data_IF_168821766853
#
_entry.id   IF_168821766853
#
_cell.length_a   1.000
_cell.length_b   1.000
_cell.length_c   1.000
_cell.angle_alpha   90.00
_cell.angle_beta   90.00
_cell.angle_gamma   90.00
#
_symmetry.space_group_name_H-M   'P 1'
#
loop_
_entity.id
_entity.type
_entity.pdbx_description
1 polymer ?
#
# COMPACT_ATOMS: atom_id res chain seq x y z
N UNK A 1 -16.33 2.00 -22.53
CA UNK A 1 -16.18 2.31 -21.16
C UNK A 1 -16.34 0.95 -20.86
N UNK A 2 -17.40 -0.01 -21.82
CA UNK A 2 -17.41 -1.45 -21.56
C UNK A 2 -16.00 -2.60 -21.42
N UNK A 3 -15.26 -2.05 -22.36
CA UNK A 3 -13.82 -3.06 -22.89
C UNK A 3 -13.36 -3.32 -21.51
N UNK A 4 -13.03 -2.00 -20.78
CA UNK A 4 -12.23 -2.24 -19.59
C UNK A 4 -12.28 -2.71 -18.27
N UNK A 5 -13.91 -3.20 -18.32
CA UNK A 5 -14.89 -4.19 -17.28
C UNK A 5 -14.56 -5.22 -17.51
N UNK A 6 -14.69 -5.43 -18.79
CA UNK A 6 -14.81 -7.07 -19.43
C UNK A 6 -13.28 -7.62 -19.75
N UNK A 7 -12.03 -7.07 -19.77
CA UNK A 7 -10.82 -7.03 -20.02
C UNK A 7 -10.37 -7.43 -18.08
N UNK A 8 -10.81 -6.42 -17.12
CA UNK A 8 -10.22 -6.47 -15.69
C UNK A 8 -11.29 -7.73 -15.17
N UNK A 9 -11.96 -8.00 -15.77
CA UNK A 9 -13.09 -9.28 -15.42
C UNK A 9 -12.37 -10.57 -15.79
N UNK A 10 -12.08 -10.48 -16.71
CA UNK A 10 -11.19 -11.70 -17.71
C UNK A 10 -9.89 -12.13 -16.83
N UNK A 11 -9.10 -10.66 -16.30
CA UNK A 11 -7.90 -10.91 -15.28
C UNK A 11 -7.88 -11.41 -14.28
N UNK A 12 -9.37 -11.25 -13.38
CA UNK A 12 -9.32 -11.15 -11.76
C UNK A 12 -10.38 -12.04 -11.69
N UNK A 13 -10.71 -12.97 -12.77
CA UNK A 13 -11.91 -14.08 -12.60
C UNK A 13 -10.76 -15.29 -11.44
N UNK A 14 -9.61 -15.57 -11.91
CA UNK A 14 -8.62 -16.99 -11.24
C UNK A 14 -8.69 -16.21 -9.39
N UNK A 15 -8.98 -15.37 -9.58
CA UNK A 15 -8.59 -14.40 -7.78
C UNK A 15 -9.75 -14.20 -7.33
N UNK A 16 -11.30 -13.80 -8.30
CA UNK A 16 -12.31 -13.95 -7.30
C UNK A 16 -12.63 -15.22 -6.12
N UNK A 17 -12.33 -16.40 -6.34
CA UNK A 17 -12.40 -16.77 -4.82
C UNK A 17 -11.34 -17.01 -3.72
N UNK A 18 -10.16 -16.40 -4.03
CA UNK A 18 -9.65 -16.15 -3.23
C UNK A 18 -9.53 -14.36 -1.94
N UNK A 19 -10.16 -13.84 -3.23
CA UNK A 19 -10.91 -11.95 -2.73
C UNK A 19 -12.05 -12.52 -1.93
N UNK A 20 -13.27 -13.78 -2.24
CA UNK A 20 -14.00 -13.75 -1.25
C UNK A 20 -13.83 -14.53 0.28
N UNK A 21 -12.93 -15.62 -0.07
CA UNK A 21 -12.37 -16.16 1.01
C UNK A 21 -12.15 -15.09 1.94
N UNK A 22 -10.83 -13.87 1.57
CA UNK A 22 -10.83 -12.78 2.24
C UNK A 22 -11.21 -11.72 2.77
N UNK A 23 -12.77 -11.75 2.54
CA UNK A 23 -14.22 -11.35 2.97
C UNK A 23 -13.52 -9.85 2.37
N UNK A 24 -12.64 -9.57 1.28
CA UNK A 24 -12.11 -8.29 0.90
C UNK A 24 -13.32 -8.23 -0.69
N UNK A 25 -13.82 -6.86 -1.20
CA UNK A 25 -13.86 -6.26 -2.27
C UNK A 25 -12.99 -6.23 -3.55
N UNK A 26 -13.49 -5.93 -4.94
CA UNK A 26 -12.51 -6.16 -6.46
C UNK A 26 -11.56 -5.16 -6.09
N UNK A 27 -12.61 -3.84 -5.43
CA UNK A 27 -11.77 -3.10 -5.11
C UNK A 27 -10.99 -2.29 -3.93
N UNK A 28 -11.39 -2.69 -3.24
CA UNK A 28 -10.23 -3.09 -1.80
C UNK A 28 -8.85 -3.88 -2.14
N UNK A 29 -8.88 -4.77 -3.16
CA UNK A 29 -7.85 -5.31 -3.56
C UNK A 29 -6.92 -4.78 -4.30
N UNK A 30 -7.99 -4.13 -5.09
CA UNK A 30 -7.05 -3.09 -6.54
C UNK A 30 -6.42 -2.03 -5.55
N UNK A 31 -6.77 -1.38 -4.84
CA UNK A 31 -6.38 -0.25 -4.16
C UNK A 31 -5.09 -0.83 -3.20
N UNK A 32 -5.05 -1.52 -2.20
CA UNK A 32 -4.20 -2.01 -1.43
C UNK A 32 -2.94 -2.08 -2.44
N UNK A 33 -3.35 -2.86 -4.18
CA UNK A 33 -2.47 -3.47 -4.77
C UNK A 33 -1.52 -2.89 -5.68
N UNK A 34 -2.34 -1.16 -5.75
CA UNK A 34 -1.70 -0.04 -6.30
C UNK A 34 -0.70 1.13 -5.76
N UNK A 35 -1.00 0.41 -3.91
CA UNK A 35 0.33 0.96 -2.87
C UNK A 35 1.08 0.16 -3.25
N UNK A 36 0.73 -1.12 -2.94
CA UNK A 36 1.72 -2.23 -2.87
C UNK A 36 3.06 -2.20 -4.07
N UNK A 37 2.60 -1.88 -5.20
CA UNK A 37 3.02 -1.68 -6.45
C UNK A 37 4.33 -0.53 -6.31
N UNK A 38 3.80 0.38 -5.88
CA UNK A 38 4.67 1.37 -5.67
C UNK A 38 6.00 1.60 -4.65
N UNK A 39 5.08 0.53 -3.77
CA UNK A 39 5.62 0.83 -1.74
C UNK A 39 7.39 -0.45 -2.10
N UNK A 40 6.82 -1.34 -3.18
CA UNK A 40 7.65 -3.16 -3.13
C UNK A 40 8.22 -3.02 -4.67
N UNK A 41 9.60 -3.24 -4.77
CA UNK A 41 9.73 -3.66 -6.12
C UNK A 41 10.37 -5.24 -6.08
N UNK A 42 10.25 -5.49 -5.17
CA UNK A 42 10.63 -7.68 -5.25
C UNK A 42 9.56 -8.02 -4.57
N UNK A 43 8.83 -9.26 -5.03
CA UNK A 43 7.67 -9.89 -5.02
C UNK A 43 7.64 -10.38 -3.16
N UNK A 44 9.13 -10.36 -2.49
CA UNK A 44 8.52 -10.60 -1.10
C UNK A 44 8.05 -9.44 -0.13
N UNK A 45 9.04 -8.70 -0.71
CA UNK A 45 8.43 -6.80 -0.16
C UNK A 45 7.39 -6.55 -0.61
N UNK A 46 7.22 -7.25 -1.94
CA UNK A 46 5.29 -6.72 -1.89
C UNK A 46 4.59 -7.18 -1.08
N UNK A 47 4.60 -9.07 -0.74
CA UNK A 47 3.74 -9.68 0.38
C UNK A 47 3.95 -9.24 2.14
N UNK A 48 5.37 -8.73 2.15
CA UNK A 48 5.61 -7.48 3.66
C UNK A 48 4.84 -6.83 3.67
N UNK A 49 5.14 -6.01 2.83
CA UNK A 49 4.65 -4.93 2.54
C UNK A 49 2.52 -5.07 3.13
N UNK A 50 2.12 -5.55 2.06
CA UNK A 50 0.53 -6.16 2.11
C UNK A 50 0.20 -7.01 3.47
N UNK A 51 0.77 -7.54 4.36
CA UNK A 51 1.04 -8.01 4.95
C UNK A 51 0.96 -6.44 6.48
N UNK A 52 2.08 -5.80 6.42
CA UNK A 52 1.87 -4.63 7.48
C UNK A 52 0.53 -3.61 7.33
N UNK A 53 0.40 -3.67 5.97
CA UNK A 53 -0.87 -2.55 5.70
C UNK A 53 -2.47 -3.41 6.61
N UNK A 54 -2.32 -4.78 6.03
CA UNK A 54 -3.55 -5.21 7.06
C UNK A 54 -3.32 -5.28 8.20
N UNK A 55 -2.11 -5.14 9.01
CA UNK A 55 -2.04 -4.93 10.51
C UNK A 55 -2.18 -3.64 10.75
N UNK A 56 -2.21 -2.48 10.44
CA UNK A 56 -2.03 -1.04 10.43
C UNK A 56 -3.85 -1.16 10.32
N UNK A 57 -4.75 -1.63 8.96
CA UNK A 57 -6.07 -1.88 8.87
C UNK A 57 -6.84 -2.11 10.32
N UNK A 58 -6.19 -3.76 10.34
CA UNK A 58 -6.97 -4.24 12.04
C UNK A 58 -6.45 -3.91 13.21
N UNK A 59 -5.60 -2.70 13.01
CA UNK A 59 -5.32 -1.90 14.50
C UNK A 59 -5.81 -0.34 14.30
N UNK A 60 -6.79 -0.37 13.48
CA UNK A 60 -7.49 1.31 13.06
C UNK A 60 -6.53 2.16 13.09
N UNK A 61 -5.03 1.84 12.42
CA UNK A 61 -4.57 2.89 12.01
C UNK A 61 -4.46 3.38 10.10
N UNK A 62 -4.33 5.14 9.95
CA UNK A 62 -4.25 5.25 8.75
C UNK A 62 -2.93 4.28 8.26
N UNK A 63 -3.34 3.83 6.50
CA UNK A 63 -2.22 3.53 5.92
C UNK A 63 -0.89 4.48 5.56
N UNK A 64 -0.94 5.66 5.75
CA UNK A 64 0.34 6.56 5.70
C UNK A 64 1.15 6.59 4.19
N UNK A 65 0.43 6.00 3.54
CA UNK A 65 1.35 5.81 1.94
C UNK A 65 1.40 7.20 1.36
N UNK A 66 2.88 7.67 0.88
CA UNK A 66 3.09 8.91 0.12
C UNK A 66 2.06 8.71 -0.95
N UNK A 67 1.76 7.77 -1.91
CA UNK A 67 1.31 7.52 -3.00
C UNK A 67 0.01 8.35 -3.06
N UNK A 68 -0.63 8.37 -1.47
CA UNK A 68 -1.75 8.42 -1.55
C UNK A 68 -2.08 10.00 -2.01
N UNK A 69 -1.04 10.20 -1.26
CA UNK A 69 -1.01 12.17 -0.98
C UNK A 69 -0.43 12.62 -2.26
N UNK A 70 0.92 11.84 -2.95
CA UNK A 70 0.79 12.65 -4.93
C UNK A 70 -0.46 12.89 -5.54
N UNK A 71 -1.22 11.30 -5.83
CA UNK A 71 -2.23 11.59 -6.24
C UNK A 71 -3.40 12.58 -6.15
N UNK A 72 -3.80 12.59 -4.27
CA UNK A 72 -4.52 13.82 -4.31
C UNK A 72 -4.00 15.32 -4.60
N UNK A 73 -2.70 15.18 -4.99
CA UNK A 73 -2.04 16.94 -5.39
C UNK A 73 -1.63 16.81 -6.78
N UNK A 74 -1.98 15.49 -7.30
CA UNK A 74 -1.76 15.37 -8.71
C UNK A 74 -0.48 16.14 -9.21
N UNK A 75 0.49 15.49 -8.25
CA UNK A 75 2.11 16.10 -8.23
C UNK A 75 2.46 15.01 -7.91
N UNK A 76 3.92 14.67 -8.64
CA UNK A 76 5.13 13.79 -8.22
C UNK A 76 5.80 14.83 -7.69
N UNK A 77 6.32 14.16 -6.36
CA UNK A 77 6.94 15.16 -5.07
C UNK A 77 8.37 13.94 -4.89
N UNK A 78 9.32 13.91 -4.47
CA UNK A 78 10.48 13.48 -3.94
C UNK A 78 10.71 13.40 -2.87
N UNK A 79 9.73 14.14 -2.12
CA UNK A 79 9.58 14.40 -0.66
C UNK A 79 8.32 15.24 -0.12
N UNK A 80 7.31 14.75 0.19
CA UNK A 80 6.14 15.37 1.42
C UNK A 80 6.82 16.30 2.35
N UNK A 81 6.17 17.47 2.42
CA UNK A 81 6.38 18.20 3.54
C UNK A 81 5.10 17.88 4.04
N UNK A 82 5.06 18.59 5.51
CA UNK A 82 4.01 18.48 6.85
C UNK A 82 2.50 19.07 5.89
N UNK A 83 2.62 20.42 5.29
CA UNK A 83 1.39 20.91 4.87
C UNK A 83 0.70 20.17 3.60
N UNK A 84 1.50 19.00 2.55
CA UNK A 84 1.05 17.99 1.70
C UNK A 84 0.84 16.91 2.28
N UNK A 85 0.62 16.55 3.55
CA UNK A 85 0.47 15.50 4.25
C UNK A 85 -1.06 15.16 4.82
N UNK A 86 -1.52 16.99 5.19
CA UNK A 86 -2.38 17.70 5.24
C UNK A 86 -3.64 17.80 4.57
N UNK A 87 -3.44 17.57 3.25
CA UNK A 87 -4.26 17.92 2.32
C UNK A 87 -5.61 17.38 2.31
N UNK A 88 -6.81 18.28 1.88
CA UNK A 88 -8.06 17.20 1.85
C UNK A 88 -8.43 17.00 0.99
N UNK A 89 -8.23 15.70 0.91
CA UNK A 89 -8.83 15.23 -0.01
C UNK A 89 -9.73 13.99 1.04
N UNK A 90 -10.33 13.01 0.12
CA UNK A 90 -10.81 11.78 0.30
C UNK A 90 -9.84 10.50 0.50
N UNK A 91 -8.75 11.04 -0.87
CA UNK A 91 -7.43 10.18 -1.49
C UNK A 91 -6.30 10.19 -0.40
N UNK A 92 -6.17 11.29 0.44
CA UNK A 92 -5.43 11.56 1.80
C UNK A 92 -5.31 10.25 2.95
N UNK A 93 -4.23 8.84 2.78
CA UNK A 93 -4.44 7.83 3.59
C UNK A 93 -3.58 8.73 5.13
N UNK A 94 -3.44 9.89 5.19
CA UNK A 94 -2.19 9.97 6.29
C UNK A 94 -3.60 10.72 6.96
N UNK A 95 -4.52 10.84 6.35
CA UNK A 95 -5.97 11.53 7.41
C UNK A 95 -6.79 10.96 7.42
N UNK A 96 -7.28 9.96 6.16
CA UNK A 96 -8.49 8.97 6.32
C UNK A 96 -7.72 7.26 7.07
N UNK A 97 -8.58 6.72 7.17
CA UNK A 97 -8.33 5.53 8.02
C UNK A 97 -8.95 4.28 6.56
N UNK A 98 -8.59 3.30 6.77
CA UNK A 98 -8.68 2.09 5.64
C UNK A 98 -8.04 2.23 4.27
N UNK A 99 -8.96 1.33 3.41
CA UNK A 99 -8.44 1.21 2.03
C UNK A 99 -8.60 2.52 1.14
N UNK A 100 -8.80 3.22 1.10
CA UNK A 100 -9.50 4.98 0.38
C UNK A 100 -10.02 4.33 -0.32
N UNK A 101 -10.51 5.08 -1.74
CA UNK A 101 -12.34 5.56 -2.52
C UNK A 101 -11.63 4.34 -3.73
N UNK A 102 -10.51 4.39 -4.56
CA UNK A 102 -9.72 3.41 -5.15
C UNK A 102 -8.75 3.50 -5.55
N UNK A 103 -8.34 2.46 -6.65
CA UNK A 103 -6.70 2.62 -6.50
C UNK A 103 -6.24 3.78 -7.17
N UNK A 104 -5.07 3.84 -6.85
CA UNK A 104 -4.29 5.04 -7.01
C UNK A 104 -3.48 5.11 -8.81
N UNK A 105 -3.16 3.60 -8.88
CA UNK A 105 -2.56 3.09 -10.32
C UNK A 105 -2.82 2.14 -10.63
N UNK A 106 -2.62 1.47 -11.77
CA UNK A 106 -2.93 0.42 -12.43
C UNK A 106 -1.90 -0.68 -11.70
N UNK A 107 -2.29 -1.28 -11.31
CA UNK A 107 -1.25 -2.52 -10.25
C UNK A 107 -0.81 -3.56 -10.91
N UNK A 108 0.24 -4.43 -10.99
CA UNK A 108 0.60 -5.85 -12.11
C UNK A 108 0.22 -6.79 -11.10
N UNK A 109 -0.59 -7.79 -11.72
CA UNK A 109 -0.57 -9.39 -10.89
C UNK A 109 0.35 -9.67 -10.31
N UNK A 110 1.56 -9.43 -9.81
CA UNK A 110 2.37 -9.45 -8.71
C UNK A 110 1.96 -8.78 -7.06
N UNK A 111 1.66 -7.34 -7.57
CA UNK A 111 1.19 -7.01 -6.22
C UNK A 111 -0.44 -7.35 -6.18
N UNK A 112 -1.22 -7.72 -6.65
CA UNK A 112 -2.33 -8.25 -6.53
C UNK A 112 -2.67 -9.44 -6.22
N UNK A 113 -1.20 -10.54 -6.32
CA UNK A 113 -1.24 -12.00 -5.50
C UNK A 113 -0.29 -11.58 -3.96
N UNK A 114 0.50 -10.69 -4.40
CA UNK A 114 0.68 -9.84 -2.83
C UNK A 114 -0.02 -9.65 -1.83
N UNK A 115 -1.18 -9.26 -2.14
CA UNK A 115 -2.72 -8.40 -1.42
C UNK A 115 -3.22 -9.72 -1.31
N UNK A 116 -3.19 -10.77 -2.07
CA UNK A 116 -4.26 -12.05 -1.70
C UNK A 116 -2.97 -12.96 -0.85
N UNK A 117 -2.03 -12.66 -0.93
CA UNK A 117 -1.02 -14.00 -0.41
C UNK A 117 0.51 -13.10 1.02
N UNK A 118 -0.22 -12.48 1.59
CA UNK A 118 0.47 -12.18 2.39
C UNK A 118 1.36 -12.49 3.26
N UNK A 119 2.42 -11.90 3.29
CA UNK A 119 3.05 -12.86 4.69
C UNK A 119 3.00 -12.27 6.33
N UNK A 120 2.15 -13.10 6.93
CA UNK A 120 2.09 -12.42 7.98
C UNK A 120 2.93 -12.36 9.16
N UNK A 121 2.88 -10.96 9.67
CA UNK A 121 4.17 -10.58 10.46
C UNK A 121 3.06 -9.53 11.57
N UNK A 122 3.78 -9.25 12.54
CA UNK A 122 3.28 -7.97 13.72
C UNK A 122 4.14 -7.09 13.69
N UNK A 123 4.45 -6.66 12.04
CA UNK A 123 5.14 -4.91 11.86
C UNK A 123 3.89 -4.42 11.36
N UNK A 124 3.94 -2.90 12.01
CA UNK A 124 3.68 -2.15 11.55
C UNK A 124 3.82 -0.84 10.87
N UNK A 125 5.07 -0.94 10.99
CA UNK A 125 6.14 0.40 10.21
C UNK A 125 7.47 -0.74 8.71
N UNK A 126 7.24 0.03 7.49
CA UNK A 126 8.71 -0.10 6.90
C UNK A 126 8.96 1.07 6.48
N UNK A 127 10.32 0.75 5.96
CA UNK A 127 11.24 1.76 5.60
C UNK A 127 11.66 1.15 4.45
N UNK A 128 12.15 1.84 3.56
CA UNK A 128 13.44 1.59 2.19
C UNK A 128 14.65 2.49 2.38
N UNK A 129 16.05 1.70 2.20
CA UNK A 129 16.87 2.13 2.56
C UNK A 129 17.01 2.71 0.81
N UNK A 130 16.97 3.80 0.62
CA UNK A 130 16.99 4.64 -0.61
C UNK A 130 18.34 4.07 -1.35
N UNK A 131 19.54 3.92 -1.34
CA UNK A 131 20.72 3.53 -1.52
C UNK A 131 20.69 2.02 -2.37
N UNK A 132 20.28 1.16 -1.19
CA UNK A 132 20.40 0.11 -1.66
C UNK A 132 19.00 -0.86 -2.17
N UNK A 133 17.80 -0.20 -1.46
CA UNK A 133 16.36 -0.75 -1.76
C UNK A 133 15.95 -1.64 -0.95
N UNK A 134 17.07 -2.11 0.31
CA UNK A 134 16.72 -3.09 0.88
C UNK A 134 15.91 -2.19 1.93
N UNK A 135 14.30 -3.16 1.84
CA UNK A 135 13.44 -2.90 2.88
C UNK A 135 13.67 -3.57 4.42
N UNK A 136 13.31 -2.90 5.38
CA UNK A 136 12.93 -2.68 6.87
C UNK A 136 11.95 -2.63 7.84
N UNK A 137 11.38 -3.84 8.56
CA UNK A 137 10.22 -3.87 8.85
C UNK A 137 10.43 -3.54 10.27
N UNK A 138 9.02 -2.84 10.90
CA UNK A 138 9.45 -2.60 12.72
C UNK A 138 7.42 -2.58 13.10
N UNK A 139 8.12 -3.32 14.44
CA UNK A 139 6.41 -3.73 15.08
C UNK A 139 6.44 -2.26 15.78
N UNK A 140 7.13 -1.54 16.29
CA UNK A 140 6.86 -0.16 17.29
C UNK A 140 7.77 1.12 16.47
N UNK A 141 6.78 2.66 16.82
CA UNK A 141 7.31 3.45 16.46
C UNK A 141 8.45 4.05 16.58
N UNK A 142 9.21 3.75 17.87
CA UNK A 142 10.81 4.16 18.10
C UNK A 142 11.04 3.58 17.49
N UNK A 143 11.50 2.12 16.95
CA UNK A 143 12.83 0.83 16.14
C UNK A 143 12.54 1.91 14.99
N UNK A 144 10.92 1.70 14.19
CA UNK A 144 11.21 2.88 13.31
C UNK A 144 11.61 4.25 12.91
N UNK A 145 11.33 4.79 14.03
CA UNK A 145 12.63 6.00 14.14
C UNK A 145 13.95 6.00 14.02
N UNK A 146 14.19 5.02 14.70
CA UNK A 146 15.85 4.69 15.23
C UNK A 146 16.16 4.08 13.47
N UNK A 147 15.55 3.19 13.05
CA UNK A 147 15.88 2.70 11.52
C UNK A 147 16.14 4.10 10.71
N UNK A 148 14.76 4.84 10.81
CA UNK A 148 15.09 5.87 9.66
C UNK A 148 16.35 6.89 10.11
N UNK A 149 16.84 6.97 11.26
CA UNK A 149 17.86 7.86 11.56
C UNK A 149 19.14 7.37 11.57
N UNK A 150 19.17 5.54 11.09
CA UNK A 150 19.82 4.50 10.86
C UNK A 150 20.66 4.85 9.37
N UNK A 151 19.81 4.94 8.63
CA UNK A 151 20.13 5.17 7.46
C UNK A 151 20.08 6.79 6.93
N UNK A 152 19.95 7.54 7.59
CA UNK A 152 20.02 9.06 7.58
C UNK A 152 18.81 9.41 6.75
N UNK A 153 17.61 8.85 6.96
CA UNK A 153 16.65 9.26 6.40
C UNK A 153 15.00 10.06 7.63
#
# INVERSE_FOLDING_TARGET
>A
MLFRSDKTDQVLQPYYSSIKKKHLTVQEVLTLASLVEREGVKSKDRRMIAGVFFNRIKANMPLQSDISVMYALNKHKHSLTLKDIKVKSPYNLYVHKGYGPGPFNNPSLDSISAVLNPIKSNYLYFVANLKTGKVYYNENYDEHLKRNSSLGQ
#
